data_IF_665387103875
#
_entry.id   IF_665387103875
#
_cell.length_a   1.000
_cell.length_b   1.000
_cell.length_c   1.000
_cell.angle_alpha   90.00
_cell.angle_beta   90.00
_cell.angle_gamma   90.00
#
_symmetry.space_group_name_H-M   'P 1'
#
loop_
_entity.id
_entity.type
_entity.pdbx_description
1 polymer ?
#
# COMPACT_ATOMS: atom_id res chain seq x y z
N UNK A 1 28.97 3.78 13.76
CA UNK A 1 28.47 2.98 12.44
C UNK A 1 27.54 3.56 11.54
N UNK A 2 27.40 4.24 10.80
CA UNK A 2 26.14 4.79 10.39
C UNK A 2 25.97 3.65 8.90
N UNK A 3 24.70 2.59 9.30
CA UNK A 3 24.42 1.60 8.75
C UNK A 3 23.72 2.31 7.16
N UNK A 4 24.34 2.85 6.23
CA UNK A 4 23.53 3.31 4.79
C UNK A 4 22.74 2.45 4.35
N UNK A 5 21.67 2.31 4.45
CA UNK A 5 20.68 1.37 4.45
C UNK A 5 20.48 1.92 2.66
N UNK A 6 21.31 1.14 1.63
CA UNK A 6 20.50 1.67 0.43
C UNK A 6 19.54 1.29 0.28
N UNK A 7 18.27 2.30 -0.02
CA UNK A 7 17.07 2.48 -0.43
C UNK A 7 17.17 1.63 -2.02
N UNK A 8 16.13 0.92 -2.70
CA UNK A 8 16.13 0.56 -3.84
C UNK A 8 15.41 1.68 -4.88
N UNK A 9 15.70 1.76 -6.06
CA UNK A 9 14.56 2.62 -7.01
C UNK A 9 13.38 2.85 -6.43
N UNK A 10 12.53 1.58 -6.29
CA UNK A 10 11.36 1.74 -6.09
C UNK A 10 10.87 1.85 -4.54
N UNK A 11 12.03 1.70 -3.40
CA UNK A 11 11.98 2.61 -1.62
C UNK A 11 12.22 4.04 -1.94
N UNK A 12 12.69 4.63 -2.71
CA UNK A 12 13.13 5.93 -2.98
C UNK A 12 12.11 7.02 -3.69
N UNK A 13 11.24 5.84 -4.54
CA UNK A 13 10.19 6.28 -4.61
C UNK A 13 8.85 6.68 -3.84
N UNK A 14 8.53 5.61 -2.74
CA UNK A 14 7.74 5.57 -1.75
C UNK A 14 7.99 6.86 -0.91
N UNK A 15 9.62 7.06 -0.67
CA UNK A 15 10.51 8.36 0.08
C UNK A 15 9.57 9.63 -0.29
N UNK A 16 9.81 9.49 -2.10
CA UNK A 16 9.20 10.66 -2.51
C UNK A 16 7.91 11.20 -2.34
N UNK A 17 7.10 10.08 -2.40
CA UNK A 17 5.28 9.66 -2.49
C UNK A 17 5.20 10.73 -1.05
N UNK A 18 6.08 10.06 0.14
CA UNK A 18 5.97 10.36 1.11
C UNK A 18 6.15 11.70 1.69
N UNK A 19 6.88 12.60 0.92
CA UNK A 19 7.84 13.88 0.91
C UNK A 19 6.24 14.94 0.55
N UNK A 20 6.42 14.44 -0.84
CA UNK A 20 5.83 15.17 -1.53
C UNK A 20 4.06 14.92 -1.52
N UNK A 21 3.44 13.96 -1.06
CA UNK A 21 1.78 13.68 -0.99
C UNK A 21 1.63 13.78 0.38
N UNK A 22 2.49 13.86 1.44
CA UNK A 22 2.14 13.37 3.11
C UNK A 22 2.97 14.66 3.80
N UNK A 23 4.04 15.12 3.29
CA UNK A 23 4.65 16.40 4.05
C UNK A 23 5.44 15.89 5.49
N UNK A 24 6.05 14.45 5.32
CA UNK A 24 7.02 13.95 5.90
C UNK A 24 8.82 14.77 5.35
N UNK A 25 9.18 14.56 6.45
CA UNK A 25 10.96 15.15 6.13
C UNK A 25 11.02 13.89 5.67
N UNK A 26 12.43 13.83 4.91
CA UNK A 26 13.04 13.12 4.12
C UNK A 26 13.73 12.01 5.02
N UNK A 27 14.07 12.35 6.39
CA UNK A 27 14.41 12.26 6.72
C UNK A 27 13.96 10.60 7.89
N UNK A 28 12.25 11.81 7.80
CA UNK A 28 11.08 10.44 8.93
C UNK A 28 10.91 9.79 7.72
N UNK A 29 10.83 10.09 6.39
CA UNK A 29 10.20 9.34 5.22
C UNK A 29 11.03 7.72 5.03
N UNK A 30 12.16 8.43 4.92
CA UNK A 30 13.29 7.19 4.76
C UNK A 30 13.29 6.53 5.99
N UNK A 31 12.95 6.90 7.32
CA UNK A 31 13.16 6.00 8.14
C UNK A 31 12.01 5.14 8.52
N UNK A 32 10.86 5.33 8.66
CA UNK A 32 9.34 5.00 8.12
C UNK A 32 9.34 3.52 6.94
N UNK A 33 10.55 4.13 5.69
CA UNK A 33 10.29 3.07 4.67
C UNK A 33 11.43 1.91 5.02
N UNK A 34 12.55 2.09 5.89
CA UNK A 34 13.17 1.34 6.23
C UNK A 34 12.59 0.51 7.35
N UNK A 35 12.23 1.26 8.22
CA UNK A 35 11.14 0.07 9.35
C UNK A 35 9.85 -0.76 8.89
N UNK A 36 9.34 -0.80 7.71
CA UNK A 36 8.55 -1.14 6.94
C UNK A 36 8.81 -2.00 5.87
N UNK A 37 10.18 -1.76 5.52
CA UNK A 37 10.71 -2.41 3.99
C UNK A 37 10.85 -3.66 3.90
N UNK A 38 10.71 -4.30 5.01
CA UNK A 38 9.62 -6.21 4.99
C UNK A 38 8.19 -6.16 4.38
N UNK A 39 7.26 -5.17 4.74
CA UNK A 39 5.94 -5.49 4.25
C UNK A 39 6.03 -4.62 2.78
N UNK A 40 6.87 -3.29 2.55
CA UNK A 40 6.65 -3.66 1.27
C UNK A 40 7.44 -4.58 0.11
N UNK A 41 8.69 -5.57 0.79
CA UNK A 41 9.17 -6.46 -0.16
C UNK A 41 8.26 -7.69 -0.54
N UNK A 42 7.42 -7.40 0.74
CA UNK A 42 6.44 -9.01 1.19
C UNK A 42 4.71 -8.29 0.31
N UNK A 43 4.45 -7.01 -0.08
CA UNK A 43 3.34 -6.60 -0.88
C UNK A 43 3.71 -6.87 -2.27
N UNK A 44 4.72 -6.54 -2.74
CA UNK A 44 4.94 -7.18 -4.01
C UNK A 44 4.38 -6.66 -5.48
N UNK A 45 5.15 -5.77 -5.85
CA UNK A 45 4.98 -4.76 -7.16
C UNK A 45 3.58 -4.74 -8.25
N UNK A 46 2.22 -5.03 -7.32
CA UNK A 46 1.61 -4.79 -8.00
C UNK A 46 0.74 -3.38 -7.35
N UNK A 47 1.29 -2.84 -6.36
CA UNK A 47 0.72 -1.38 -5.73
C UNK A 47 1.63 -0.21 -6.77
N UNK A 48 1.20 0.72 -6.68
CA UNK A 48 1.80 2.20 -6.89
C UNK A 48 2.70 2.48 -5.64
N UNK A 49 4.20 2.87 -6.10
CA UNK A 49 4.62 3.72 -4.64
C UNK A 49 3.74 5.24 -3.69
N UNK A 50 2.93 5.63 -4.04
CA UNK A 50 1.51 6.52 -3.78
C UNK A 50 0.49 5.69 -2.81
N UNK A 51 0.37 4.40 -3.38
CA UNK A 51 -0.37 3.69 -2.67
C UNK A 51 0.31 2.57 -1.33
N UNK A 52 1.53 2.37 -1.75
CA UNK A 52 2.75 2.33 -0.61
C UNK A 52 2.70 3.21 0.40
N UNK A 53 2.78 4.67 -0.02
CA UNK A 53 3.08 5.49 0.93
C UNK A 53 1.98 5.75 1.51
N UNK A 54 0.67 5.74 1.11
CA UNK A 54 -0.62 6.10 1.94
C UNK A 54 -0.96 4.70 2.90
N UNK A 55 -0.33 3.83 2.61
CA UNK A 55 -0.38 2.51 3.17
C UNK A 55 0.69 2.76 4.62
N UNK A 56 1.32 3.32 4.54
CA UNK A 56 2.95 3.61 5.55
C UNK A 56 2.14 4.67 6.58
N UNK A 57 1.57 5.67 6.13
CA UNK A 57 0.96 6.89 6.64
C UNK A 57 -0.58 6.24 7.68
N UNK A 58 -1.28 5.26 7.37
CA UNK A 58 -2.35 4.68 7.70
C UNK A 58 -1.76 4.07 9.14
N UNK A 59 -0.33 2.84 8.75
CA UNK A 59 0.03 2.15 9.76
C UNK A 59 0.89 2.73 10.74
N UNK A 60 1.16 4.14 10.50
CA UNK A 60 1.90 5.46 11.42
C UNK A 60 1.18 5.61 12.52
N UNK A 61 -0.60 5.91 11.97
CA UNK A 61 -1.46 6.61 12.23
C UNK A 61 -2.06 5.93 13.42
N UNK A 62 -1.96 4.55 12.94
CA UNK A 62 -2.73 3.46 14.41
C UNK A 62 -1.69 2.65 14.94
N UNK A 63 -0.44 3.29 14.82
CA UNK A 63 0.30 2.54 15.61
C UNK A 63 0.54 0.97 15.38
N UNK A 64 0.43 0.86 14.44
CA UNK A 64 0.36 -0.73 14.25
C UNK A 64 2.09 -1.18 13.85
N UNK A 65 2.00 -2.58 14.58
CA UNK A 65 4.14 -3.14 14.01
C UNK A 65 3.78 -3.61 12.40
N UNK A 66 4.63 -3.37 11.90
CA UNK A 66 5.28 -3.74 10.22
C UNK A 66 4.35 -5.19 9.87
N UNK A 67 4.03 -6.08 11.29
CA UNK A 67 3.95 -7.37 11.43
C UNK A 67 2.52 -7.65 11.23
N UNK A 68 1.43 -6.95 12.41
CA UNK A 68 0.42 -6.34 12.22
C UNK A 68 0.11 -6.05 11.17
N UNK A 69 0.55 -4.43 10.99
CA UNK A 69 0.21 -4.31 9.11
C UNK A 69 0.37 -4.87 8.03
N UNK A 70 1.22 -5.88 8.00
CA UNK A 70 1.29 -6.68 7.08
C UNK A 70 -0.14 -7.50 6.76
N UNK A 71 -0.09 -8.04 7.69
CA UNK A 71 -1.60 -8.87 8.12
C UNK A 71 -3.13 -8.21 7.37
N UNK A 72 -2.82 -6.81 8.32
CA UNK A 72 -4.14 -6.26 7.74
C UNK A 72 -4.31 -5.58 6.35
N UNK A 73 -3.01 -5.40 6.05
CA UNK A 73 -3.16 -5.16 4.58
C UNK A 73 -3.53 -6.53 3.46
N UNK A 74 -3.29 -7.57 3.43
CA UNK A 74 -3.50 -8.78 3.06
C UNK A 74 -4.78 -9.19 2.90
N UNK A 75 -5.73 -9.07 4.73
CA UNK A 75 -6.77 -8.76 4.82
C UNK A 75 -7.99 -8.00 3.90
N UNK A 76 -7.62 -6.54 3.76
CA UNK A 76 -7.54 -5.10 3.12
C UNK A 76 -8.06 -5.87 1.57
N UNK A 77 -6.48 -6.29 1.21
CA UNK A 77 -6.46 -6.52 -0.37
C UNK A 77 -7.33 -7.55 -0.92
N UNK A 78 -7.45 -8.64 0.14
CA UNK A 78 -8.27 -10.10 -0.35
C UNK A 78 -9.95 -8.84 -0.64
N UNK A 79 -10.41 -8.51 0.56
CA UNK A 79 -11.75 -7.72 0.87
C UNK A 79 -11.83 -7.14 -0.75
N UNK A 80 -10.79 -5.70 -1.01
CA UNK A 80 -11.04 -4.95 -2.11
C UNK A 80 -10.97 -5.89 -3.52
N UNK A 81 -10.26 -6.86 -3.72
CA UNK A 81 -10.13 -7.99 -4.82
C UNK A 81 -11.73 -8.45 -4.93
N UNK A 82 -12.15 -9.01 -3.58
CA UNK A 82 -13.62 -9.22 -3.88
C UNK A 82 -14.50 -8.39 -3.68
N UNK A 83 -14.61 -7.26 -3.48
CA UNK A 83 -15.59 -6.23 -3.77
C UNK A 83 -15.60 -5.15 -5.17
N UNK A 84 -14.07 -5.39 -6.33
CA UNK A 84 -14.46 -4.85 -7.68
C UNK A 84 -14.87 -6.58 -8.12
N UNK A 85 -15.23 -7.31 -7.65
CA UNK A 85 -16.16 -9.09 -8.36
C UNK A 85 -17.55 -8.44 -8.97
N UNK A 86 -18.60 -7.08 -8.42
CA UNK A 86 -19.79 -7.49 -8.78
C UNK A 86 -20.17 -5.82 -9.13
N UNK A 87 -19.75 -5.73 -10.50
CA UNK A 87 -20.36 -5.05 -11.57
C UNK A 87 -20.17 -4.94 -12.87
N UNK A 88 -20.34 -6.19 -12.86
CA UNK A 88 -20.55 -6.58 -14.22
C UNK A 88 -22.27 -7.32 -14.07
N UNK A 89 -22.83 -6.23 -13.95
CA UNK A 89 -24.43 -6.67 -13.65
C UNK A 89 -24.86 -6.45 -15.46
N UNK A 90 -24.28 -7.79 -15.91
CA UNK A 90 -25.06 -8.06 -17.47
C UNK A 90 -26.64 -7.76 -17.42
N UNK A 91 -26.72 -6.61 -18.00
CA UNK A 91 -27.65 -6.01 -18.97
C UNK A 91 -28.85 -6.99 -18.87
N UNK A 92 -30.23 -6.18 -18.03
CA UNK A 92 -31.24 -6.29 -18.69
C UNK A 92 -31.50 -6.36 -19.85
N UNK A 93 -31.55 -7.70 -20.84
CA UNK A 93 -32.85 -7.51 -21.95
C UNK A 93 -32.70 -9.05 -22.67
N UNK A 94 -32.93 -10.23 -22.55
CA UNK A 94 -34.48 -9.89 -22.88
C UNK A 94 -35.47 -10.82 -22.38
N UNK A 95 -36.68 -10.59 -22.75
CA UNK A 95 -37.76 -10.94 -22.29
C UNK A 95 -37.95 -12.02 -22.02
N UNK A 96 -38.99 -12.38 -20.71
CA UNK A 96 -40.54 -13.03 -20.47
C UNK A 96 -41.15 -13.32 -21.92
N UNK A 97 -41.73 -14.45 -22.01
CA UNK A 97 -42.94 -14.44 -22.76
C UNK A 97 -43.12 -14.34 -24.47
N UNK A 98 -43.49 -15.19 -25.07
CA UNK A 98 -44.32 -16.70 -25.19
C UNK A 98 -43.90 -17.74 -25.90
#
# INVERSE_FOLDING_TARGET
MTTQVRLNLYERGIVEALVQHFGFSPQGARKLVVDYAEVIRKLGGYDTCYDHAERLVQAKTLNYTASDWLKRIQQMAKDASQDKGIFHLETRLHAHVR
#
